data_IF_651388000652
#
_entry.id   IF_651388000652
#
_cell.length_a   1.000
_cell.length_b   1.000
_cell.length_c   1.000
_cell.angle_alpha   90.00
_cell.angle_beta   90.00
_cell.angle_gamma   90.00
#
_symmetry.space_group_name_H-M   'P 1'
#
loop_
_entity.id
_entity.type
_entity.pdbx_description
1 polymer ?
#
# COMPACT_ATOMS: atom_id res chain seq x y z
N UNK A 1 4.09 -4.25 -51.32
CA UNK A 1 4.70 -4.46 -50.03
C UNK A 1 4.49 -2.69 -49.50
N UNK A 2 3.00 -2.65 -49.09
CA UNK A 2 2.86 -1.33 -48.38
C UNK A 2 2.80 -1.48 -47.18
N UNK A 3 1.36 -2.67 -46.82
CA UNK A 3 0.59 -2.55 -45.63
C UNK A 3 1.44 -3.89 -44.37
N UNK A 4 2.18 -4.70 -44.77
CA UNK A 4 2.90 -5.01 -43.34
C UNK A 4 3.98 -4.14 -43.20
N UNK A 5 4.62 -3.90 -44.00
CA UNK A 5 5.85 -2.41 -43.65
C UNK A 5 4.98 -1.43 -42.51
N UNK A 6 3.91 -0.68 -43.27
CA UNK A 6 3.17 -0.01 -42.51
C UNK A 6 2.66 -0.21 -40.52
N UNK A 7 2.10 -1.81 -41.22
CA UNK A 7 1.45 -2.33 -40.15
C UNK A 7 2.90 -2.66 -38.59
N UNK A 8 3.83 -3.15 -39.52
CA UNK A 8 5.12 -3.12 -38.76
C UNK A 8 5.80 -1.80 -37.79
N UNK A 9 5.79 -1.05 -38.86
CA UNK A 9 5.89 0.41 -38.24
C UNK A 9 4.94 1.02 -37.10
N UNK A 10 4.02 0.81 -37.31
CA UNK A 10 2.95 1.30 -36.33
C UNK A 10 3.09 0.75 -35.22
N UNK A 11 3.38 -0.84 -35.04
CA UNK A 11 3.43 -1.69 -34.00
C UNK A 11 4.66 -1.42 -32.83
N UNK A 12 5.57 -1.07 -34.01
CA UNK A 12 6.80 -0.65 -33.46
C UNK A 12 7.07 0.25 -32.67
N UNK A 13 6.28 1.37 -32.96
CA UNK A 13 5.98 2.77 -32.37
C UNK A 13 5.14 2.58 -31.12
N UNK A 14 4.20 2.01 -31.36
CA UNK A 14 3.23 1.70 -30.11
C UNK A 14 4.11 0.66 -29.19
N UNK A 15 4.56 -0.30 -29.50
CA UNK A 15 5.66 -0.52 -28.50
C UNK A 15 6.79 -0.52 -27.98
N UNK A 16 7.25 0.71 -28.68
CA UNK A 16 8.40 1.87 -27.94
C UNK A 16 7.89 2.57 -26.86
N UNK A 17 6.54 3.11 -27.27
CA UNK A 17 5.95 4.44 -26.59
C UNK A 17 5.62 3.34 -25.05
N UNK A 18 5.13 2.41 -25.71
CA UNK A 18 4.43 1.73 -24.46
C UNK A 18 6.25 1.07 -22.99
N UNK A 19 7.12 0.30 -24.00
CA UNK A 19 8.25 0.45 -22.76
C UNK A 19 8.57 1.61 -22.93
N UNK A 20 8.73 2.97 -23.00
CA UNK A 20 8.88 4.20 -22.27
C UNK A 20 8.69 4.60 -21.48
N UNK A 21 7.11 4.57 -21.70
CA UNK A 21 6.37 4.60 -20.41
C UNK A 21 6.23 3.98 -19.21
N UNK A 22 6.98 2.72 -19.66
CA UNK A 22 6.40 1.95 -18.06
C UNK A 22 8.02 2.52 -17.74
N UNK A 23 9.19 2.29 -18.69
CA UNK A 23 10.53 3.13 -17.91
C UNK A 23 10.46 4.21 -17.00
N UNK A 24 9.69 5.04 -17.98
CA UNK A 24 9.27 6.49 -17.20
C UNK A 24 8.31 6.36 -16.40
N UNK A 25 7.58 5.69 -15.36
CA UNK A 25 6.69 5.47 -14.14
C UNK A 25 7.72 4.61 -13.61
N UNK A 26 8.88 3.88 -14.12
CA UNK A 26 9.04 3.02 -12.96
C UNK A 26 10.36 4.26 -12.51
N UNK A 27 10.94 5.13 -13.16
CA UNK A 27 12.05 6.49 -12.94
C UNK A 27 11.40 7.00 -11.72
N UNK A 28 10.38 7.57 -12.22
CA UNK A 28 8.94 8.73 -11.47
C UNK A 28 8.56 8.10 -9.89
N UNK A 29 8.50 7.03 -10.15
CA UNK A 29 7.99 6.03 -8.84
C UNK A 29 9.13 5.95 -7.81
N UNK A 30 10.05 5.69 -8.34
CA UNK A 30 11.74 5.89 -7.58
C UNK A 30 12.08 6.82 -6.96
N UNK A 31 12.06 8.16 -8.08
CA UNK A 31 12.16 9.54 -7.30
C UNK A 31 11.44 9.85 -6.45
N UNK A 32 9.88 9.53 -6.47
CA UNK A 32 9.30 9.70 -5.67
C UNK A 32 9.38 9.03 -4.14
N UNK A 33 9.76 8.12 -4.03
CA UNK A 33 10.33 6.89 -2.90
C UNK A 33 11.68 7.60 -2.29
N UNK A 34 12.53 7.81 -3.10
CA UNK A 34 13.58 8.89 -2.49
C UNK A 34 13.22 10.13 -1.99
N UNK A 35 12.30 10.86 -2.56
CA UNK A 35 11.92 12.06 -2.02
C UNK A 35 11.14 11.97 -0.49
N UNK A 36 10.49 11.22 -0.66
CA UNK A 36 9.92 10.64 0.67
C UNK A 36 10.46 10.31 2.18
N UNK A 37 11.57 9.86 1.54
CA UNK A 37 13.13 9.25 2.24
C UNK A 37 13.90 10.61 3.18
N UNK A 38 13.32 11.41 2.14
CA UNK A 38 13.93 13.26 2.65
C UNK A 38 13.19 13.67 3.92
N UNK A 39 11.97 13.00 4.15
CA UNK A 39 10.89 13.61 5.10
C UNK A 39 11.09 13.38 6.24
N UNK A 40 11.24 14.33 7.29
CA UNK A 40 11.58 14.41 9.01
C UNK A 40 10.73 13.27 9.18
N UNK A 41 11.24 12.25 9.57
CA UNK A 41 10.37 11.41 10.81
C UNK A 41 10.44 11.34 11.77
N UNK A 42 10.91 12.23 13.08
CA UNK A 42 11.45 12.22 14.54
C UNK A 42 10.76 13.40 15.02
N UNK A 43 10.04 14.18 14.03
CA UNK A 43 9.15 15.16 14.86
C UNK A 43 7.82 14.95 14.72
N UNK A 44 6.78 16.16 14.31
CA UNK A 44 5.43 15.51 13.62
C UNK A 44 5.33 14.08 13.32
N UNK A 45 5.69 13.78 12.55
CA UNK A 45 5.53 12.43 11.74
C UNK A 45 5.38 11.47 12.88
N UNK A 46 6.16 11.34 13.86
CA UNK A 46 6.20 10.34 14.93
C UNK A 46 5.40 10.72 15.99
N UNK A 47 5.05 12.03 16.22
CA UNK A 47 3.99 12.61 17.45
C UNK A 47 2.75 12.26 16.60
N UNK A 48 2.88 12.19 15.85
CA UNK A 48 1.09 11.80 15.00
C UNK A 48 0.60 10.17 15.09
N UNK A 49 2.02 9.89 14.66
CA UNK A 49 1.81 8.39 14.52
C UNK A 49 1.40 7.79 15.96
N UNK A 50 2.31 8.54 17.21
CA UNK A 50 2.26 8.10 18.55
C UNK A 50 1.01 8.42 19.16
N UNK A 51 -0.28 9.16 18.55
CA UNK A 51 -1.19 9.33 19.10
C UNK A 51 -2.33 8.16 18.52
N UNK A 52 -1.97 7.61 17.93
CA UNK A 52 -2.61 5.96 17.20
C UNK A 52 -1.83 4.94 18.15
N UNK A 53 -0.92 4.81 19.33
CA UNK A 53 -0.66 3.92 20.20
C UNK A 53 -2.12 2.86 20.64
N UNK A 54 -2.98 3.69 20.81
CA UNK A 54 -3.87 2.94 22.05
C UNK A 54 -4.95 2.06 21.04
N UNK A 55 -4.66 2.54 19.84
CA UNK A 55 -5.44 1.69 18.69
C UNK A 55 -4.74 0.33 18.65
N UNK A 56 -3.37 0.63 18.33
CA UNK A 56 -3.10 -0.89 18.03
C UNK A 56 -3.10 -1.62 19.51
N UNK A 57 -2.78 -1.23 20.31
CA UNK A 57 -2.50 -1.51 22.04
C UNK A 57 -4.08 -2.23 22.35
N UNK A 58 -5.05 -1.42 21.52
CA UNK A 58 -6.63 -1.96 22.03
C UNK A 58 -7.10 -3.48 20.75
N UNK A 59 -6.65 -3.08 19.52
CA UNK A 59 -6.95 -3.86 18.36
C UNK A 59 -6.03 -5.20 18.18
N UNK A 60 -4.99 -5.11 18.53
CA UNK A 60 -3.91 -6.34 18.46
C UNK A 60 -4.01 -6.26 17.12
N UNK A 61 -3.90 -7.76 16.08
CA UNK A 61 -3.50 -7.78 15.31
C UNK A 61 -4.34 -8.23 14.07
N UNK A 62 -5.37 -8.78 14.36
CA UNK A 62 -6.76 -8.85 13.50
C UNK A 62 -7.68 -9.02 14.42
N UNK A 63 -7.82 -7.56 14.44
CA UNK A 63 -9.23 -7.29 15.01
C UNK A 63 -10.42 -7.44 13.73
N UNK A 64 -11.78 -7.46 15.24
CA UNK A 64 -12.87 -7.66 13.86
C UNK A 64 -14.24 -7.13 14.60
N UNK A 65 -14.86 -6.06 14.00
CA UNK A 65 -16.12 -5.58 14.87
C UNK A 65 -17.38 -7.14 14.89
N UNK A 66 -17.64 -7.71 13.78
CA UNK A 66 -18.04 -9.18 14.04
C UNK A 66 -17.40 -10.51 14.87
N UNK A 67 -16.64 -10.26 16.07
CA UNK A 67 -16.04 -11.48 16.84
C UNK A 67 -16.60 -12.70 16.04
N UNK A 68 -16.01 -13.75 15.18
CA UNK A 68 -16.01 -15.20 14.91
C UNK A 68 -16.34 -15.28 13.67
N UNK A 69 -16.69 -13.88 12.82
CA UNK A 69 -16.46 -13.20 11.33
C UNK A 69 -15.45 -13.31 10.78
N UNK A 70 -14.99 -14.23 9.40
CA UNK A 70 -13.70 -13.62 9.15
C UNK A 70 -13.72 -12.62 8.23
N UNK A 71 -14.79 -12.50 7.48
CA UNK A 71 -14.60 -11.19 6.66
C UNK A 71 -15.18 -9.97 7.29
N UNK A 72 -14.87 -10.37 8.61
CA UNK A 72 -15.09 -8.79 9.70
C UNK A 72 -13.66 -8.29 10.61
N UNK A 73 -12.64 -8.72 9.99
CA UNK A 73 -11.50 -8.95 10.06
C UNK A 73 -10.53 -7.46 9.56
N UNK A 74 -10.04 -6.58 9.74
CA UNK A 74 -9.20 -6.18 9.28
C UNK A 74 -7.71 -6.02 9.67
N UNK A 75 -6.77 -5.44 8.86
CA UNK A 75 -5.35 -6.10 8.97
C UNK A 75 -4.28 -5.36 9.84
N UNK A 76 -4.09 -4.90 10.99
CA UNK A 76 -3.55 -4.70 11.97
C UNK A 76 -1.87 -5.31 11.70
N UNK A 77 -1.91 -6.58 11.09
CA UNK A 77 -0.43 -6.84 10.90
C UNK A 77 0.47 -6.68 9.77
N UNK A 78 -0.25 -5.93 8.38
CA UNK A 78 0.04 -5.17 7.66
C UNK A 78 0.63 -3.57 7.76
N UNK A 79 -1.01 -3.14 8.52
CA UNK A 79 -0.81 -1.82 8.36
C UNK A 79 0.50 -1.76 9.33
N UNK A 80 0.58 -2.18 11.02
CA UNK A 80 2.02 -2.26 11.36
C UNK A 80 3.40 -2.46 10.98
N UNK A 81 3.40 -3.09 9.99
CA UNK A 81 4.70 -3.17 9.03
C UNK A 81 4.78 -1.75 7.81
N UNK A 82 3.81 -1.36 7.47
CA UNK A 82 3.19 -0.24 6.66
C UNK A 82 4.01 1.21 7.62
N UNK A 83 3.32 0.99 9.00
CA UNK A 83 3.89 2.10 9.39
C UNK A 83 4.82 2.58 9.75
N UNK A 84 5.71 1.08 10.83
CA UNK A 84 7.47 1.22 10.71
C UNK A 84 8.31 1.55 9.60
N UNK A 85 7.94 0.85 8.73
CA UNK A 85 8.59 1.54 7.44
C UNK A 85 8.33 2.71 7.00
N UNK A 86 7.41 3.36 7.51
CA UNK A 86 7.16 4.96 7.13
C UNK A 86 7.63 5.92 8.17
N UNK A 87 7.83 5.13 9.62
CA UNK A 87 8.87 5.41 10.72
C UNK A 87 10.36 5.77 10.78
N UNK A 88 10.14 4.96 9.95
CA UNK A 88 11.94 4.69 9.49
C UNK A 88 12.62 6.45 9.34
N UNK A 89 13.74 6.71 9.99
CA UNK A 89 14.45 7.89 9.48
C UNK A 89 15.43 7.18 8.33
N UNK A 90 15.85 8.39 7.72
CA UNK A 90 16.84 8.11 6.96
C UNK A 90 18.51 7.94 7.76
N UNK A 91 18.99 6.28 7.42
CA UNK A 91 20.08 6.08 8.20
C UNK A 91 21.21 5.49 6.96
N UNK A 92 20.99 4.74 6.18
CA UNK A 92 22.11 4.19 5.11
C UNK A 92 22.46 5.07 3.73
N UNK A 93 21.90 6.42 3.88
CA UNK A 93 21.52 6.82 1.99
C UNK A 93 20.00 7.00 1.42
N UNK A 94 19.70 7.61 1.15
CA UNK A 94 17.99 8.28 0.29
C UNK A 94 18.03 6.92 -0.33
N UNK A 95 18.90 6.35 -0.97
CA UNK A 95 18.71 5.82 -2.39
C UNK A 95 18.83 4.39 -1.60
N UNK A 96 19.55 3.99 -0.94
CA UNK A 96 19.77 2.41 0.05
C UNK A 96 18.26 2.65 0.44
N UNK A 97 17.88 3.45 1.18
CA UNK A 97 16.59 3.07 2.22
C UNK A 97 15.20 3.03 1.34
N UNK A 98 15.26 3.85 0.15
CA UNK A 98 14.22 3.64 -0.73
C UNK A 98 13.89 2.35 -1.21
N UNK A 99 15.33 1.54 -1.81
CA UNK A 99 15.56 0.44 -2.51
C UNK A 99 14.66 -0.91 -1.63
N UNK A 100 15.49 -0.73 0.10
CA UNK A 100 15.48 -0.96 0.80
C UNK A 100 14.47 -1.12 1.60
N UNK A 101 13.89 -0.32 2.31
CA UNK A 101 12.32 -0.10 3.15
C UNK A 101 12.74 -1.21 4.29
N UNK A 102 13.62 -0.12 5.31
CA UNK A 102 14.25 -0.37 6.01
C UNK A 102 12.84 0.03 7.03
N UNK A 103 12.52 -1.06 8.65
CA UNK A 103 12.13 -0.95 9.64
C UNK A 103 12.42 -1.83 10.78
N UNK A 104 12.41 -1.14 11.84
CA UNK A 104 12.95 -1.42 12.88
C UNK A 104 11.81 -2.77 13.67
N UNK A 105 12.44 -3.89 14.55
CA UNK A 105 11.31 -5.09 14.00
C UNK A 105 12.10 -5.88 15.83
N UNK A 106 11.20 -5.92 16.95
CA UNK A 106 11.87 -6.97 17.79
C UNK A 106 11.26 -8.47 17.05
N UNK A 107 12.27 -9.33 17.93
CA UNK A 107 12.17 -10.65 17.31
C UNK A 107 12.08 -11.41 18.94
N UNK A 108 10.75 -12.43 18.96
CA UNK A 108 10.81 -12.42 19.89
C UNK A 108 11.63 -14.00 20.21
N UNK A 109 12.47 -14.42 20.92
CA UNK A 109 13.13 -15.60 21.49
C UNK A 109 12.09 -16.77 21.55
N UNK A 110 12.20 -17.08 20.07
CA UNK A 110 11.03 -18.97 20.15
C UNK A 110 11.90 -20.08 20.82
N UNK A 111 11.70 -20.41 21.93
CA UNK A 111 12.52 -20.83 23.18
C UNK A 111 13.12 -21.92 22.45
N UNK A 112 14.63 -21.10 22.66
CA UNK A 112 15.79 -22.65 22.56
C UNK A 112 15.61 -23.89 21.91
N UNK A 113 15.70 -23.77 20.59
CA UNK A 113 16.94 -24.91 19.79
C UNK A 113 17.02 -24.41 18.29
N UNK A 114 18.71 -24.41 18.02
CA UNK A 114 19.38 -24.53 17.15
C UNK A 114 19.37 -23.74 16.09
N UNK A 115 20.56 -22.84 15.65
CA UNK A 115 21.96 -23.35 15.73
C UNK A 115 22.70 -22.21 15.80
N UNK A 116 24.17 -22.33 16.53
CA UNK A 116 25.49 -21.45 16.17
C UNK A 116 25.44 -21.96 14.31
N UNK A 117 25.28 -21.02 13.26
CA UNK A 117 25.66 -21.11 12.24
C UNK A 117 25.73 -19.90 10.99
N UNK A 118 26.33 -19.05 11.01
CA UNK A 118 26.19 -17.56 10.94
C UNK A 118 27.01 -17.49 9.59
N UNK A 119 26.74 -17.57 8.41
CA UNK A 119 26.61 -16.94 7.48
C UNK A 119 26.39 -15.79 6.48
N UNK A 120 26.90 -14.90 6.90
CA UNK A 120 26.51 -13.22 6.50
C UNK A 120 27.03 -12.98 4.83
N UNK A 121 26.50 -12.88 3.54
CA UNK A 121 26.52 -12.43 2.76
C UNK A 121 25.47 -11.52 1.51
N UNK A 122 24.43 -12.35 2.43
CA UNK A 122 23.27 -11.75 1.41
C UNK A 122 21.83 -11.33 3.01
N UNK A 123 21.49 -10.33 2.58
CA UNK A 123 20.80 -9.99 4.05
C UNK A 123 19.43 -10.26 4.10
N UNK A 124 19.41 -11.69 4.40
CA UNK A 124 18.34 -12.56 4.68
C UNK A 124 18.75 -13.11 5.86
N UNK A 125 18.44 -12.33 6.82
CA UNK A 125 18.08 -12.38 8.16
C UNK A 125 16.75 -13.27 8.13
N UNK A 126 16.61 -14.48 8.12
CA UNK A 126 16.29 -15.61 8.77
C UNK A 126 16.35 -16.20 9.67
N UNK A 127 16.10 -15.35 11.33
CA UNK A 127 16.22 -15.88 12.13
C UNK A 127 15.10 -17.69 12.74
N UNK A 128 15.06 -18.16 13.26
CA UNK A 128 13.83 -19.22 13.57
C UNK A 128 13.28 -18.48 15.01
N UNK A 129 12.97 -16.89 14.36
CA UNK A 129 12.48 -16.05 15.76
C UNK A 129 11.10 -15.74 14.42
N UNK A 130 9.83 -15.61 15.09
CA UNK A 130 8.83 -14.65 14.34
C UNK A 130 8.96 -13.55 15.07
N UNK A 131 8.50 -12.65 14.18
CA UNK A 131 8.73 -10.88 14.12
C UNK A 131 7.08 -10.81 14.67
N UNK A 132 7.98 -10.33 16.55
CA UNK A 132 6.49 -9.80 16.90
C UNK A 132 5.98 -8.14 16.50
N UNK A 133 5.12 -8.74 15.15
CA UNK A 133 4.84 -7.09 14.70
C UNK A 133 4.35 -5.96 15.66
N UNK A 134 2.84 -6.92 16.33
CA UNK A 134 2.77 -5.90 17.03
C UNK A 134 3.40 -4.98 18.01
N UNK A 135 4.06 -6.26 19.11
CA UNK A 135 4.80 -5.54 20.53
C UNK A 135 6.21 -4.74 19.31
N UNK A 136 6.39 -4.90 18.31
CA UNK A 136 7.36 -4.29 17.17
C UNK A 136 7.11 -2.44 17.21
N UNK A 137 5.37 -2.50 16.66
CA UNK A 137 5.04 -0.90 16.79
C UNK A 137 4.39 -0.29 17.78
N UNK A 138 4.04 -1.07 19.36
CA UNK A 138 4.17 -0.47 20.06
C UNK A 138 5.30 0.07 20.47
N UNK A 139 6.33 -0.70 20.92
CA UNK A 139 7.58 -0.22 21.46
C UNK A 139 8.07 1.05 20.45
N UNK A 140 8.36 0.56 18.96
CA UNK A 140 8.46 1.84 18.26
C UNK A 140 7.78 3.19 18.48
N UNK A 141 6.36 3.24 19.31
CA UNK A 141 5.50 4.18 19.11
C UNK A 141 5.58 4.66 20.88
N UNK A 142 6.59 4.07 21.57
CA UNK A 142 6.82 4.41 23.08
C UNK A 142 7.88 4.85 23.05
N UNK A 143 8.87 5.29 21.68
CA UNK A 143 10.17 5.61 21.38
C UNK A 143 11.10 4.70 22.12
N UNK A 144 10.82 3.10 22.24
CA UNK A 144 12.15 2.57 22.81
C UNK A 144 12.63 1.34 21.71
N UNK A 145 13.38 2.10 20.60
CA UNK A 145 13.95 1.91 19.63
C UNK A 145 14.99 1.18 20.04
N UNK A 146 15.24 0.68 21.37
CA UNK A 146 17.53 0.71 21.71
C UNK A 146 17.71 -0.57 21.53
N UNK A 147 16.84 -1.83 21.73
CA UNK A 147 16.71 -3.26 21.56
C UNK A 147 16.09 -3.70 20.07
N UNK A 148 15.59 -2.57 19.38
CA UNK A 148 15.28 -3.46 17.87
C UNK A 148 16.48 -3.61 16.54
N UNK A 149 15.87 -4.79 16.62
CA UNK A 149 16.97 -5.17 15.07
C UNK A 149 16.01 -4.20 13.95
N UNK A 150 17.04 -3.78 13.26
CA UNK A 150 16.45 -3.22 11.27
C UNK A 150 16.78 -4.36 10.46
N UNK A 151 15.12 -4.63 10.30
CA UNK A 151 14.90 -5.17 8.69
C UNK A 151 14.52 -4.99 7.66
N UNK A 152 15.22 -5.64 6.37
CA UNK A 152 15.43 -5.02 5.33
C UNK A 152 14.46 -5.82 4.31
N UNK A 153 13.55 -4.61 3.60
CA UNK A 153 12.64 -5.43 2.51
C UNK A 153 12.50 -4.56 1.16
N UNK A 154 13.57 -5.89 0.30
CA UNK A 154 13.65 -5.24 -1.06
C UNK A 154 12.88 -5.87 -1.98
N UNK A 155 11.45 -6.75 -1.86
CA UNK A 155 11.22 -7.50 -2.55
C UNK A 155 9.60 -6.39 -3.41
N UNK A 156 9.30 -5.51 -2.25
CA UNK A 156 8.47 -4.71 -2.60
C UNK A 156 9.06 -3.40 -2.67
N UNK A 157 7.95 -2.81 -3.85
CA UNK A 157 7.79 -1.00 -4.09
C UNK A 157 7.88 -0.60 -3.09
N UNK A 158 6.71 -0.77 -1.99
CA UNK A 158 6.36 -0.08 -0.84
C UNK A 158 5.55 1.24 -1.26
N UNK A 159 5.15 1.51 -2.51
CA UNK A 159 4.87 2.71 -3.17
C UNK A 159 3.54 3.93 -2.40
N UNK A 160 2.81 3.07 -1.43
CA UNK A 160 2.23 3.15 -0.62
C UNK A 160 2.74 4.60 0.46
N UNK A 161 4.37 4.70 0.67
CA UNK A 161 4.98 5.62 1.55
C UNK A 161 5.29 7.11 0.84
N UNK A 162 4.57 6.91 -0.08
CA UNK A 162 4.77 8.12 -1.06
C UNK A 162 3.67 8.90 -0.78
N UNK A 163 2.80 8.29 -0.32
CA UNK A 163 1.28 9.10 0.78
C UNK A 163 1.19 9.08 1.99
N UNK A 164 1.73 7.87 2.64
CA UNK A 164 1.67 7.24 3.91
C UNK A 164 2.68 8.61 4.82
N UNK A 165 3.77 8.70 4.48
CA UNK A 165 4.74 9.60 5.39
C UNK A 165 4.28 10.97 5.16
N UNK A 166 4.02 11.56 3.48
CA UNK A 166 3.35 12.66 3.96
C UNK A 166 1.69 13.09 4.86
N UNK A 167 0.96 12.19 4.97
CA UNK A 167 0.06 12.37 5.73
C UNK A 167 0.19 12.15 6.83
N UNK A 168 1.35 11.21 7.93
CA UNK A 168 1.63 11.37 9.04
C UNK A 168 2.28 11.98 9.02
N UNK A 169 3.09 13.28 8.09
CA UNK A 169 3.59 14.49 8.63
C UNK A 169 2.35 15.32 9.19
N UNK A 170 1.36 15.39 8.82
CA UNK A 170 0.14 16.34 9.01
C UNK A 170 -1.21 16.20 9.55
N UNK A 171 -1.07 14.29 10.06
CA UNK A 171 -2.39 14.40 10.73
C UNK A 171 -2.22 12.77 11.49
N UNK A 172 -2.57 12.37 12.25
CA UNK A 172 -2.81 11.47 13.26
C UNK A 172 -3.62 10.14 12.84
N UNK A 173 -2.56 9.15 12.82
CA UNK A 173 -3.45 7.95 12.36
C UNK A 173 -4.90 7.46 12.28
N UNK A 174 -5.50 7.77 13.37
CA UNK A 174 -7.22 8.05 13.45
C UNK A 174 -8.20 9.31 12.37
N UNK A 175 -7.04 10.11 12.39
CA UNK A 175 -7.42 10.73 11.06
C UNK A 175 -7.39 10.63 9.69
N UNK A 176 -6.22 9.57 9.53
CA UNK A 176 -6.44 8.96 8.04
C UNK A 176 -7.34 7.90 7.68
N UNK A 177 -7.43 7.26 9.04
CA UNK A 177 -8.03 6.25 9.08
C UNK A 177 -9.62 6.80 8.71
N UNK A 178 -10.35 7.57 9.44
CA UNK A 178 -11.64 8.86 9.08
C UNK A 178 -11.53 9.34 7.47
N UNK A 179 -10.38 10.06 7.01
CA UNK A 179 -10.07 10.27 5.79
C UNK A 179 -10.52 9.30 5.22
N UNK A 180 -9.67 8.22 5.25
CA UNK A 180 -10.53 6.57 4.16
C UNK A 180 -11.26 6.60 4.41
N UNK A 181 -12.10 6.35 4.52
CA UNK A 181 -13.40 6.29 5.14
C UNK A 181 -14.72 6.99 3.96
N UNK A 182 -14.00 8.23 4.42
CA UNK A 182 -14.78 9.18 3.42
C UNK A 182 -14.67 9.42 2.44
N UNK A 183 -13.08 9.58 2.12
CA UNK A 183 -12.68 9.12 0.70
C UNK A 183 -13.42 7.79 -0.29
N UNK A 184 -13.30 6.70 0.65
CA UNK A 184 -14.29 5.48 0.05
C UNK A 184 -15.38 5.70 -0.51
N UNK A 185 -16.60 6.24 0.62
CA UNK A 185 -17.23 6.22 0.54
C UNK A 185 -17.72 7.27 -0.89
N UNK A 186 -17.00 8.40 -1.12
CA UNK A 186 -17.15 9.14 -2.13
C UNK A 186 -16.83 8.82 -3.68
N UNK A 187 -16.04 7.87 -3.37
CA UNK A 187 -15.51 7.16 -4.70
C UNK A 187 -16.41 6.27 -4.68
N UNK A 188 -16.74 5.32 -4.31
CA UNK A 188 -17.81 4.27 -4.32
C UNK A 188 -19.48 4.67 -4.50
N UNK A 189 -19.67 5.98 -4.35
CA UNK A 189 -21.12 6.83 -4.85
C UNK A 189 -21.04 7.53 -5.47
N UNK A 190 -19.74 8.17 -6.35
CA UNK A 190 -19.37 8.41 -7.64
C UNK A 190 -19.62 7.37 -8.69
N UNK A 191 -18.72 6.38 -8.11
CA UNK A 191 -18.86 5.19 -9.42
C UNK A 191 -20.09 4.36 -9.54
N UNK A 192 -20.84 4.05 -8.30
CA UNK A 192 -22.06 3.55 -8.49
C UNK A 192 -22.99 4.77 -9.67
N UNK A 193 -23.08 6.10 -9.11
CA UNK A 193 -23.76 6.92 -10.05
C UNK A 193 -22.82 7.23 -11.74
N UNK A 194 -21.60 6.69 -11.73
CA UNK A 194 -20.79 7.08 -13.47
C UNK A 194 -22.09 5.52 -13.90
N UNK A 195 -21.60 4.14 -13.43
CA UNK A 195 -22.24 3.09 -13.62
C UNK A 195 -23.40 2.91 -14.15
N UNK A 196 -24.48 3.98 -13.03
CA UNK A 196 -25.98 3.78 -13.21
C UNK A 196 -26.19 4.63 -14.58
N UNK A 197 -25.04 5.69 -15.02
CA UNK A 197 -25.28 6.67 -15.95
C UNK A 197 -24.45 6.16 -17.71
N UNK A 198 -23.52 5.12 -17.54
CA UNK A 198 -22.93 4.79 -17.97
C UNK A 198 -23.68 3.30 -18.60
N UNK A 199 -24.15 2.01 -17.99
CA UNK A 199 -24.32 0.88 -18.12
C UNK A 199 -25.74 0.52 -17.40
N UNK A 200 -26.69 1.62 -16.75
CA UNK A 200 -27.44 1.15 -16.25
C UNK A 200 -27.92 1.01 -14.84
N UNK A 201 -29.22 0.53 -14.31
CA UNK A 201 -29.74 0.59 -12.89
C UNK A 201 -28.87 -1.14 -12.43
N UNK A 202 -29.09 -2.02 -13.20
CA UNK A 202 -28.68 -2.81 -12.69
C UNK A 202 -27.38 -3.26 -12.25
N UNK A 203 -26.36 -3.00 -13.21
CA UNK A 203 -25.17 -3.04 -12.48
C UNK A 203 -24.72 -1.79 -11.35
N UNK A 204 -25.57 -0.77 -10.83
CA UNK A 204 -25.26 -0.15 -10.41
C UNK A 204 -25.46 -1.13 -8.83
N UNK A 205 -26.49 -1.67 -8.85
CA UNK A 205 -27.00 -2.47 -7.69
C UNK A 205 -25.97 -3.71 -7.48
N UNK A 206 -25.72 -4.36 -8.75
CA UNK A 206 -24.57 -5.72 -8.68
C UNK A 206 -23.47 -5.00 -8.01
N UNK A 207 -22.38 -3.68 -8.33
CA UNK A 207 -21.69 -2.86 -7.75
C UNK A 207 -21.76 -2.85 -6.09
N UNK A 208 -23.07 -2.33 -5.82
CA UNK A 208 -23.13 -2.04 -4.60
C UNK A 208 -23.26 -3.31 -3.83
N UNK A 209 -23.52 -3.99 -4.31
CA UNK A 209 -23.77 -5.21 -3.33
C UNK A 209 -22.43 -6.11 -3.48
N UNK A 210 -21.60 -5.86 -4.51
CA UNK A 210 -20.35 -6.13 -4.36
C UNK A 210 -19.42 -5.22 -3.51
N UNK A 211 -19.68 -4.00 -3.74
CA UNK A 211 -19.00 -3.05 -2.39
C UNK A 211 -19.51 -3.49 -0.89
N UNK A 212 -20.55 -3.53 -0.70
CA UNK A 212 -20.87 -4.54 0.39
C UNK A 212 -20.34 -5.69 0.99
N UNK A 213 -20.11 -6.70 -0.01
CA UNK A 213 -19.60 -7.72 0.57
C UNK A 213 -17.67 -8.00 0.38
N UNK A 214 -17.57 -6.48 0.25
CA UNK A 214 -15.94 -6.31 0.75
C UNK A 214 -16.11 -5.57 2.12
N UNK A 215 -16.99 -5.54 3.06
CA UNK A 215 -16.84 -5.30 3.61
C UNK A 215 -16.35 -3.58 3.84
N UNK A 216 -16.95 -2.23 3.30
CA UNK A 216 -16.59 -1.25 3.49
C UNK A 216 -15.47 -0.05 4.80
N UNK A 217 -16.15 -1.28 5.95
CA UNK A 217 -15.47 -0.97 7.23
C UNK A 217 -14.12 -1.36 7.24
N UNK A 218 -13.97 -2.45 7.12
CA UNK A 218 -12.46 -2.92 7.01
C UNK A 218 -11.63 -2.37 6.30
N UNK A 219 -12.51 -2.11 4.66
CA UNK A 219 -11.25 -1.58 3.92
C UNK A 219 -11.08 -0.17 3.94
N UNK A 220 -11.68 0.79 4.94
CA UNK A 220 -11.69 2.07 5.57
C UNK A 220 -10.76 2.27 6.34
N UNK A 221 -10.76 0.73 7.33
CA UNK A 221 -9.53 0.96 8.53
C UNK A 221 -8.31 0.50 8.15
N UNK A 222 -8.11 -0.54 7.44
CA UNK A 222 -7.39 -1.02 6.93
C UNK A 222 -6.36 0.21 5.70
N UNK A 223 -5.01 0.21 5.99
CA UNK A 223 -4.54 1.37 4.93
C UNK A 223 -4.11 0.47 3.58
N UNK A 224 -3.50 -0.78 3.69
CA UNK A 224 -3.61 -1.37 2.27
C UNK A 224 -4.99 -1.89 2.12
N UNK A 225 -5.96 -2.08 2.16
CA UNK A 225 -7.12 -2.41 1.46
C UNK A 225 -8.09 -0.84 1.01
N UNK A 226 -7.43 -0.18 2.14
CA UNK A 226 -7.82 1.59 1.32
C UNK A 226 -7.18 1.67 -0.21
N UNK A 227 -5.59 1.66 -0.28
CA UNK A 227 -5.09 1.75 -0.90
C UNK A 227 -5.40 0.86 -2.22
N UNK A 228 -5.60 -0.55 -2.47
CA UNK A 228 -6.24 -1.23 -3.03
C UNK A 228 -7.72 -0.77 -3.83
N UNK A 229 -8.42 -0.19 -3.03
CA UNK A 229 -9.65 -0.02 -2.94
C UNK A 229 -9.77 1.60 -4.03
N UNK A 230 -8.68 2.56 -4.10
CA UNK A 230 -8.43 3.85 -4.87
C UNK A 230 -7.99 3.25 -6.18
N UNK A 231 -6.92 2.36 -6.06
CA UNK A 231 -6.55 2.34 -7.71
C UNK A 231 -7.63 1.30 -8.16
N UNK A 232 -8.59 0.57 -7.61
CA UNK A 232 -9.71 0.01 -8.28
C UNK A 232 -10.79 1.12 -8.76
N UNK A 233 -11.31 1.78 -7.87
CA UNK A 233 -11.79 2.39 -7.97
C UNK A 233 -11.32 4.23 -9.10
N UNK A 234 -10.06 4.30 -8.89
CA UNK A 234 -9.82 5.40 -10.00
C UNK A 234 -9.50 5.01 -11.47
N UNK A 235 -8.92 3.78 -11.57
CA UNK A 235 -9.07 3.06 -12.48
C UNK A 235 -10.00 2.49 -13.63
N UNK A 236 -11.57 1.92 -12.67
CA UNK A 236 -12.70 1.60 -13.16
C UNK A 236 -13.66 3.29 -13.47
N UNK A 237 -13.48 4.41 -12.95
CA UNK A 237 -13.38 5.73 -13.03
C UNK A 237 -13.03 5.96 -14.54
N UNK A 238 -11.73 5.58 -14.86
CA UNK A 238 -11.24 6.40 -15.55
C UNK A 238 -11.09 5.49 -17.12
N UNK A 239 -11.78 4.22 -17.07
CA UNK A 239 -12.01 3.61 -17.90
C UNK A 239 -13.61 3.72 -18.36
N UNK A 240 -14.55 4.13 -17.50
CA UNK A 240 -16.02 4.55 -17.98
C UNK A 240 -15.89 5.71 -18.47
N UNK A 241 -14.96 6.59 -18.41
CA UNK A 241 -15.14 8.38 -18.58
C UNK A 241 -14.69 7.97 -20.09
N UNK A 242 -13.62 6.79 -20.52
CA UNK A 242 -13.15 6.57 -21.94
C UNK A 242 -13.21 5.65 -22.91
N UNK A 243 -14.68 4.89 -22.32
CA UNK A 243 -15.13 4.15 -22.62
C UNK A 243 -14.92 3.87 -24.13
N UNK A 244 -15.75 4.58 -24.86
CA UNK A 244 -15.71 5.76 -26.77
C UNK A 244 -14.52 5.56 -27.23
N UNK A 245 -12.99 5.97 -26.72
CA UNK A 245 -12.05 6.45 -26.75
C UNK A 245 -11.24 5.13 -27.13
N UNK A 246 -11.98 4.11 -26.08
CA UNK A 246 -10.76 2.67 -25.72
C UNK A 246 -11.74 1.43 -26.69
N UNK A 247 -12.48 1.34 -26.60
CA UNK A 247 -13.85 0.91 -27.96
C UNK A 247 -13.25 0.89 -29.08
N UNK A 248 -13.45 2.51 -29.81
CA UNK A 248 -12.91 2.51 -30.87
C UNK A 248 -11.47 2.25 -31.69
N UNK A 249 -10.38 2.27 -30.48
CA UNK A 249 -9.11 2.07 -31.06
C UNK A 249 -8.60 0.71 -31.21
N UNK A 250 -9.84 -0.41 -31.04
CA UNK A 250 -9.25 -1.73 -31.04
C UNK A 250 -8.31 -2.26 -30.31
N UNK A 251 -7.76 -1.78 -29.21
CA UNK A 251 -6.32 -2.65 -28.51
C UNK A 251 -6.83 -3.00 -27.31
N UNK A 252 -8.10 -3.92 -27.84
CA UNK A 252 -8.42 -4.89 -27.17
C UNK A 252 -8.50 -6.20 -28.33
N UNK A 253 -7.57 -6.81 -27.27
CA UNK A 253 -7.68 -8.28 -28.27
C UNK A 253 -9.32 -9.42 -28.34
N UNK A 254 -9.69 -8.59 -26.85
CA UNK A 254 -11.10 -9.67 -27.18
C UNK A 254 -12.45 -8.96 -26.83
N UNK A 255 -12.33 -8.14 -28.22
CA UNK A 255 -14.09 -7.90 -28.33
C UNK A 255 -14.41 -8.35 -29.78
#
# INVERSE_FOLDING_TARGET
MNDEKIFLICHGKMFFYTCMMIIISAVIGALALMAVYTLPTTGNMFKNAQQGRLIYEKEEMYPSWAPGNTSAYWDNYTDSIMLRTALFPEANGVVHDAMLNPRYCLFQDLDSKCSEDMDTVFGTFQTNKDEDVIGSILEELKGNIKNMQVSYYSRYWNGYLVWLKPLLLAMPISQIRMWNGMLQICLACYLFCLIFQKLGIRYSWAFLLSYLALNPISVAISFQFSDMFYLLAGFSIYVLHHEEMILAQSRYIYI
#
